data_IF_952328041545
#
_entry.id   IF_952328041545
#
_cell.length_a   1.000
_cell.length_b   1.000
_cell.length_c   1.000
_cell.angle_alpha   90.00
_cell.angle_beta   90.00
_cell.angle_gamma   90.00
#
_symmetry.space_group_name_H-M   'P 1'
#
loop_
_entity.id
_entity.type
_entity.pdbx_description
1 polymer ?
#
# COMPACT_ATOMS: atom_id res chain seq x y z
N UNK A 1 5.15 -44.22 46.88
CA UNK A 1 5.40 -43.09 46.73
C UNK A 1 5.22 -42.39 44.99
N UNK A 2 4.90 -41.14 45.49
CA UNK A 2 4.40 -40.20 44.21
C UNK A 2 5.77 -39.84 43.72
N UNK A 3 6.29 -40.32 41.92
CA UNK A 3 7.70 -39.50 41.84
C UNK A 3 7.57 -39.24 40.11
N UNK A 4 6.21 -38.33 39.26
CA UNK A 4 5.87 -38.20 38.40
C UNK A 4 5.97 -36.61 37.97
N UNK A 5 5.95 -35.97 39.12
CA UNK A 5 5.51 -34.52 38.83
C UNK A 5 6.53 -33.73 38.39
N UNK A 6 8.14 -33.36 38.25
CA UNK A 6 8.50 -32.40 38.14
C UNK A 6 8.53 -31.94 36.89
N UNK A 7 9.18 -32.94 36.03
CA UNK A 7 9.56 -32.45 34.42
C UNK A 7 8.75 -32.04 33.48
N UNK A 8 7.36 -31.71 33.89
CA UNK A 8 5.93 -31.78 33.58
C UNK A 8 6.02 -30.30 33.67
N UNK A 9 6.26 -29.98 34.45
CA UNK A 9 6.44 -28.43 35.30
C UNK A 9 7.16 -27.76 34.91
N UNK A 10 8.32 -27.78 35.24
CA UNK A 10 9.60 -26.94 34.66
C UNK A 10 10.01 -27.04 33.18
N UNK A 11 8.85 -27.70 32.68
CA UNK A 11 9.04 -27.77 31.14
C UNK A 11 7.68 -26.61 30.88
N UNK A 12 6.62 -26.30 31.28
CA UNK A 12 5.49 -25.37 31.22
C UNK A 12 5.90 -24.00 31.68
N UNK A 13 7.22 -24.12 32.69
CA UNK A 13 7.64 -22.94 33.43
C UNK A 13 8.84 -22.30 32.11
N UNK A 14 9.34 -23.06 31.43
CA UNK A 14 10.17 -22.72 31.08
C UNK A 14 9.52 -22.44 29.10
N UNK A 15 8.41 -22.92 28.68
CA UNK A 15 7.32 -22.33 28.15
C UNK A 15 7.19 -21.19 27.96
N UNK A 16 6.24 -20.65 29.27
CA UNK A 16 5.84 -19.44 29.63
C UNK A 16 6.86 -18.83 30.17
N UNK A 17 8.64 -18.72 30.45
CA UNK A 17 9.18 -17.83 30.10
C UNK A 17 9.95 -17.42 28.83
N UNK A 18 9.70 -18.43 28.00
CA UNK A 18 10.42 -17.86 26.66
C UNK A 18 9.05 -17.35 25.96
N UNK A 19 7.41 -17.26 26.40
CA UNK A 19 6.43 -16.37 25.69
C UNK A 19 6.97 -14.76 25.78
N UNK A 20 6.78 -14.83 27.73
CA UNK A 20 6.99 -13.59 28.29
C UNK A 20 8.38 -12.72 27.79
N UNK A 21 9.36 -13.39 27.37
CA UNK A 21 10.76 -12.79 26.82
C UNK A 21 10.26 -12.70 25.00
N UNK A 22 9.76 -13.03 24.61
CA UNK A 22 9.62 -12.65 23.48
C UNK A 22 8.25 -11.19 23.18
N UNK A 23 7.53 -12.00 24.16
CA UNK A 23 6.69 -10.32 24.36
C UNK A 23 7.48 -8.90 25.03
N UNK A 24 8.19 -8.94 25.65
CA UNK A 24 9.35 -7.97 26.15
C UNK A 24 9.85 -7.34 24.91
N UNK A 25 10.84 -8.42 24.14
CA UNK A 25 11.58 -8.17 23.10
C UNK A 25 10.43 -7.70 21.88
N UNK A 26 9.15 -8.31 21.45
CA UNK A 26 8.68 -7.59 20.74
C UNK A 26 8.17 -6.21 20.70
N UNK A 27 7.44 -5.65 22.29
CA UNK A 27 7.39 -4.61 23.24
C UNK A 27 8.76 -3.70 23.22
N UNK A 28 9.86 -3.98 23.11
CA UNK A 28 11.20 -3.04 23.05
C UNK A 28 11.01 -2.92 21.55
N UNK A 29 11.16 -3.65 20.55
CA UNK A 29 11.69 -3.56 19.12
C UNK A 29 10.06 -2.73 18.53
N UNK A 30 8.92 -2.74 18.75
CA UNK A 30 7.97 -2.09 18.80
C UNK A 30 8.11 0.00 19.24
N UNK A 31 9.18 -0.08 20.42
CA UNK A 31 9.20 1.06 20.89
C UNK A 31 10.97 1.48 19.95
N UNK A 32 11.11 0.83 19.99
CA UNK A 32 12.11 1.53 19.03
C UNK A 32 11.94 1.89 17.32
N UNK A 33 11.19 1.09 17.02
CA UNK A 33 10.81 1.13 15.72
C UNK A 33 9.53 2.89 15.62
N UNK A 34 9.27 2.90 16.73
CA UNK A 34 8.25 4.35 16.95
C UNK A 34 9.66 5.49 16.97
N UNK A 35 10.49 5.23 18.03
CA UNK A 35 11.94 6.17 17.80
C UNK A 35 12.67 6.33 16.45
N UNK A 36 12.87 5.57 16.20
CA UNK A 36 13.66 5.45 14.95
C UNK A 36 12.30 6.73 14.03
N UNK A 37 10.88 6.15 13.88
CA UNK A 37 10.20 6.81 13.08
C UNK A 37 10.16 8.08 13.16
N UNK A 38 9.81 8.22 14.67
CA UNK A 38 9.86 10.13 14.82
C UNK A 38 11.09 10.93 14.76
N UNK A 39 11.95 10.11 14.55
CA UNK A 39 13.12 10.91 13.95
C UNK A 39 13.24 10.56 12.38
N UNK A 40 12.78 10.30 11.75
CA UNK A 40 13.31 10.02 9.87
C UNK A 40 12.92 11.08 9.22
N UNK A 41 11.94 12.03 9.34
CA UNK A 41 11.92 13.33 9.13
C UNK A 41 10.83 14.03 9.64
N UNK A 42 10.99 15.55 9.34
CA UNK A 42 10.31 16.69 9.76
C UNK A 42 8.73 16.53 10.04
N UNK A 43 8.21 15.44 9.74
CA UNK A 43 6.40 15.29 10.44
C UNK A 43 6.50 15.49 11.52
N UNK A 44 5.13 16.65 11.53
CA UNK A 44 4.73 17.20 13.04
C UNK A 44 3.76 16.51 13.85
N UNK A 45 3.41 15.34 13.17
CA UNK A 45 2.06 14.59 13.88
C UNK A 45 2.83 13.88 14.81
N UNK A 46 2.67 13.56 16.06
CA UNK A 46 2.87 12.62 17.37
C UNK A 46 2.45 11.05 16.00
N UNK A 47 3.46 10.18 16.74
CA UNK A 47 3.18 9.09 16.20
C UNK A 47 1.96 7.79 16.86
N UNK A 48 2.14 8.33 17.88
CA UNK A 48 0.72 7.92 18.64
C UNK A 48 -0.52 8.08 18.54
N UNK A 49 -1.08 9.50 17.65
CA UNK A 49 -2.13 9.93 16.84
C UNK A 49 -1.72 9.04 15.36
N UNK A 50 -1.00 8.78 14.85
CA UNK A 50 -0.57 7.97 13.60
C UNK A 50 -1.59 6.65 13.56
N UNK A 51 -2.17 6.53 12.43
CA UNK A 51 -3.13 5.40 11.98
C UNK A 51 -1.73 4.29 11.85
N UNK A 52 -2.21 2.85 11.81
CA UNK A 52 -1.75 1.64 12.14
C UNK A 52 -1.47 1.75 9.99
N UNK A 53 -0.09 1.24 10.21
CA UNK A 53 0.63 0.90 8.52
C UNK A 53 -0.36 0.28 7.67
N UNK A 54 -1.53 -0.57 8.42
CA UNK A 54 -2.36 -1.33 8.04
C UNK A 54 -3.46 -0.11 6.79
N UNK A 55 -3.48 0.81 7.56
CA UNK A 55 -4.80 1.85 6.97
C UNK A 55 -4.29 2.65 5.78
N UNK A 56 -2.55 2.38 5.72
CA UNK A 56 -2.20 3.41 4.38
C UNK A 56 -3.09 3.81 3.30
N UNK A 57 -3.51 2.93 2.96
CA UNK A 57 -4.41 2.52 1.77
C UNK A 57 -5.54 3.19 1.34
N UNK A 58 -6.43 3.49 2.57
CA UNK A 58 -7.19 4.23 3.13
C UNK A 58 -7.37 5.25 2.73
N UNK A 59 -6.29 5.88 3.87
CA UNK A 59 -5.97 7.02 4.31
C UNK A 59 -5.46 8.08 2.66
N UNK A 60 -4.84 6.91 2.20
CA UNK A 60 -4.39 7.85 0.89
C UNK A 60 -5.43 7.92 -0.60
N UNK A 61 -6.33 7.17 0.17
CA UNK A 61 -7.43 7.14 -0.98
C UNK A 61 -8.20 8.04 -0.69
N UNK A 62 -8.59 8.48 0.66
CA UNK A 62 -9.43 9.40 1.16
C UNK A 62 -8.89 10.91 0.52
N UNK A 63 -7.78 10.81 0.75
CA UNK A 63 -6.66 12.30 0.22
C UNK A 63 -6.88 12.64 -1.11
N UNK A 64 -6.29 11.59 -1.67
CA UNK A 64 -6.46 11.43 -3.41
C UNK A 64 -7.97 11.97 -3.68
N UNK A 65 -8.89 11.47 -3.10
CA UNK A 65 -10.46 12.06 -3.51
C UNK A 65 -10.54 13.50 -3.32
N UNK A 66 -10.38 13.86 -1.72
CA UNK A 66 -10.20 15.08 -1.26
C UNK A 66 -9.47 15.88 -2.21
N UNK A 67 -7.86 16.10 -2.82
CA UNK A 67 -7.38 16.69 -3.17
C UNK A 67 -7.58 17.04 -5.02
N UNK A 68 -7.69 15.43 -5.49
CA UNK A 68 -7.97 15.65 -7.06
C UNK A 68 -9.45 15.91 -7.78
N UNK A 69 -10.22 16.34 -6.73
CA UNK A 69 -11.65 17.00 -7.06
C UNK A 69 -12.73 15.46 -6.85
N UNK A 70 -12.52 15.04 -6.02
CA UNK A 70 -13.73 13.73 -6.12
C UNK A 70 -13.65 12.38 -7.10
N UNK A 71 -14.58 11.78 -6.58
CA UNK A 71 -14.40 10.01 -7.17
C UNK A 71 -14.97 10.25 -8.87
N UNK A 72 -15.84 11.24 -9.41
CA UNK A 72 -16.67 11.11 -10.62
C UNK A 72 -15.17 11.81 -11.22
N UNK A 73 -14.77 12.88 -11.00
CA UNK A 73 -13.51 13.50 -11.60
C UNK A 73 -12.04 12.30 -11.62
N UNK A 74 -11.95 11.96 -10.71
CA UNK A 74 -10.92 10.64 -11.02
C UNK A 74 -11.87 9.37 -11.51
N UNK A 75 -12.97 9.40 -12.05
CA UNK A 75 -13.43 8.20 -13.02
C UNK A 75 -13.66 8.97 -14.46
N UNK A 76 -13.11 10.56 -14.67
CA UNK A 76 -13.13 10.42 -16.06
C UNK A 76 -11.66 9.92 -16.93
N UNK A 77 -12.00 10.35 -18.25
CA UNK A 77 -11.12 9.98 -19.11
C UNK A 77 -10.55 8.47 -19.11
N UNK A 78 -9.81 7.68 -18.88
CA UNK A 78 -8.97 6.13 -18.24
C UNK A 78 -9.00 6.19 -17.15
N UNK A 79 -9.37 6.88 -16.20
CA UNK A 79 -9.33 6.74 -14.20
C UNK A 79 -7.89 6.87 -14.00
N UNK A 80 -7.83 6.21 -12.86
CA UNK A 80 -6.97 6.43 -11.93
C UNK A 80 -5.74 5.02 -12.04
N UNK A 81 -4.48 5.06 -12.49
CA UNK A 81 -3.69 4.26 -12.74
C UNK A 81 -2.50 4.19 -11.26
N UNK A 82 -3.10 2.94 -10.83
CA UNK A 82 -2.04 2.53 -9.34
C UNK A 82 -0.94 1.58 -9.86
N UNK A 83 0.61 2.88 -10.26
CA UNK A 83 2.00 2.12 -10.16
C UNK A 83 2.83 1.59 -9.35
N UNK A 84 2.95 0.34 -9.50
CA UNK A 84 3.47 -0.66 -8.12
C UNK A 84 2.81 -0.79 -7.85
N UNK A 85 1.28 -0.65 -7.42
CA UNK A 85 0.36 -0.93 -6.44
C UNK A 85 0.23 -2.53 -6.01
N UNK A 86 0.96 -3.34 -6.58
CA UNK A 86 0.99 -4.60 -5.67
C UNK A 86 -0.28 -5.17 -6.00
N UNK A 87 -0.75 -5.60 -4.88
CA UNK A 87 -2.18 -6.84 -4.79
C UNK A 87 -3.22 -5.95 -5.15
N UNK A 88 -3.19 -4.46 -5.23
CA UNK A 88 -4.24 -3.80 -5.58
C UNK A 88 -4.91 -3.16 -4.57
N UNK A 89 -4.24 -3.24 -3.45
CA UNK A 89 -5.01 -2.58 -2.31
C UNK A 89 -5.85 -1.24 -2.17
N UNK A 90 -4.66 -0.22 -2.67
CA UNK A 90 -5.09 1.54 -2.89
C UNK A 90 -6.08 1.54 -4.08
N UNK A 91 -5.97 0.67 -4.96
CA UNK A 91 -7.32 0.41 -5.92
C UNK A 91 -8.44 0.14 -5.55
N UNK A 92 -8.78 -0.83 -4.62
CA UNK A 92 -9.47 -1.18 -4.10
C UNK A 92 -10.21 -0.25 -3.16
N UNK A 93 -9.35 0.22 -2.25
CA UNK A 93 -10.13 1.46 -1.57
C UNK A 93 -10.73 1.92 -2.06
N UNK A 94 -9.84 3.03 -3.31
CA UNK A 94 -10.41 3.66 -4.17
C UNK A 94 -11.70 3.44 -4.96
N UNK A 95 -12.01 2.45 -5.69
CA UNK A 95 -13.22 1.95 -5.92
C UNK A 95 -14.30 2.19 -4.72
N UNK A 96 -14.20 1.27 -3.57
CA UNK A 96 -15.04 1.40 -2.77
C UNK A 96 -15.17 2.93 -2.18
N UNK A 97 -14.97 3.82 -2.47
CA UNK A 97 -15.32 5.32 -2.28
C UNK A 97 -15.85 5.72 -3.83
N UNK A 98 -16.14 5.28 -4.98
CA UNK A 98 -16.87 5.00 -6.26
C UNK A 98 -16.11 5.39 -7.32
N UNK A 99 -14.41 5.62 -7.36
CA UNK A 99 -13.87 5.60 -8.06
C UNK A 99 -14.05 4.12 -9.45
N UNK A 100 -14.40 4.39 -10.25
CA UNK A 100 -15.23 3.36 -11.37
C UNK A 100 -13.91 2.86 -12.33
N UNK A 101 -12.94 3.36 -11.99
CA UNK A 101 -12.12 3.32 -13.41
C UNK A 101 -10.61 3.32 -12.18
N UNK A 102 -9.79 2.05 -11.90
CA UNK A 102 -8.74 1.71 -11.55
C UNK A 102 -7.99 0.59 -12.25
N UNK A 103 -6.50 1.24 -12.98
CA UNK A 103 -5.90 0.09 -13.15
C UNK A 103 -4.92 0.01 -12.27
N UNK A 104 -4.16 -0.82 -11.53
CA UNK A 104 -2.98 -1.48 -11.06
C UNK A 104 -1.98 -2.15 -12.14
N UNK A 105 -1.28 -1.27 -12.23
CA UNK A 105 0.48 -1.83 -12.77
C UNK A 105 1.46 -2.24 -12.34
N UNK A 106 1.79 -3.31 -12.15
CA UNK A 106 2.59 -3.87 -11.54
C UNK A 106 3.40 -5.06 -11.97
N UNK A 107 5.58 -5.17 -12.11
CA UNK A 107 5.89 -5.87 -13.08
C UNK A 107 5.56 -7.47 -12.60
N UNK A 108 5.05 -7.44 -11.01
CA UNK A 108 4.98 -8.81 -10.29
C UNK A 108 3.95 -9.05 -10.91
N UNK A 109 3.47 -10.52 -11.07
CA UNK A 109 2.12 -11.18 -11.33
C UNK A 109 1.01 -10.81 -9.96
N UNK A 110 0.56 -10.50 -9.97
CA UNK A 110 -0.90 -10.47 -8.97
C UNK A 110 -1.37 -11.53 -8.27
N UNK A 111 -0.94 -10.91 -6.71
CA UNK A 111 -1.14 -11.53 -5.45
C UNK A 111 -2.44 -11.10 -4.50
N UNK A 112 -3.35 -12.45 -4.81
CA UNK A 112 -4.58 -11.69 -3.84
C UNK A 112 -4.74 -11.53 -2.26
N UNK A 113 -4.16 -10.51 -1.93
CA UNK A 113 -4.31 -10.24 -0.50
C UNK A 113 -5.59 -10.70 0.04
N UNK A 114 -5.65 -10.47 1.98
CA UNK A 114 -6.70 -11.24 2.35
C UNK A 114 -7.88 -9.91 2.34
N UNK A 115 -7.83 -8.81 2.18
CA UNK A 115 -9.02 -7.97 2.01
C UNK A 115 -9.73 -8.10 0.45
N UNK A 116 -8.48 -8.06 -0.48
CA UNK A 116 -9.55 -8.85 -1.81
C UNK A 116 -10.49 -9.48 -1.94
N UNK A 117 -9.65 -10.66 -1.40
CA UNK A 117 -10.17 -12.04 -0.79
C UNK A 117 -11.74 -11.79 0.11
N UNK A 118 -11.43 -11.28 0.64
CA UNK A 118 -12.75 -11.00 1.93
C UNK A 118 -14.01 -9.75 0.70
N UNK A 119 -13.36 -9.14 0.25
CA UNK A 119 -13.98 -7.98 -0.58
C UNK A 119 -15.38 -8.99 -2.32
N UNK A 120 -14.08 -10.17 -2.63
CA UNK A 120 -15.09 -11.26 -3.85
C UNK A 120 -15.46 -11.99 -2.90
N UNK A 121 -15.57 -12.40 -1.87
CA UNK A 121 -15.92 -13.12 -1.30
C UNK A 121 -17.44 -12.35 -1.06
N UNK A 122 -17.48 -10.64 -0.56
CA UNK A 122 -18.65 -10.16 0.24
C UNK A 122 -19.41 -9.31 -1.40
N UNK A 123 -19.13 -9.76 -2.59
CA UNK A 123 -19.44 -9.13 -3.75
C UNK A 123 -20.04 -10.37 -4.02
N UNK A 124 -19.46 -11.70 -3.88
CA UNK A 124 -20.20 -12.55 -4.94
C UNK A 124 -21.90 -13.08 -3.52
N UNK A 125 -21.33 -13.19 -2.54
CA UNK A 125 -22.39 -13.07 -1.82
C UNK A 125 -23.76 -11.79 -1.78
N UNK A 126 -23.49 -10.82 -2.05
CA UNK A 126 -24.31 -9.41 -2.68
C UNK A 126 -24.97 -9.58 -3.75
N UNK A 127 -23.78 -10.70 -4.96
CA UNK A 127 -24.62 -10.56 -6.05
C UNK A 127 -25.84 -11.99 -6.07
N UNK A 128 -25.74 -12.55 -5.52
CA UNK A 128 -26.12 -14.02 -4.48
C UNK A 128 -27.63 -13.42 -4.74
N UNK A 129 -27.53 -13.11 -3.51
CA UNK A 129 -28.63 -12.08 -2.83
C UNK A 129 -29.31 -11.19 -3.22
N UNK A 130 -28.85 -10.38 -4.51
CA UNK A 130 -29.54 -9.46 -5.63
C UNK A 130 -30.21 -10.33 -6.33
N UNK A 131 -29.56 -11.68 -6.82
CA UNK A 131 -30.67 -12.59 -7.73
C UNK A 131 -31.62 -13.27 -6.90
N UNK A 132 -31.34 -13.51 -5.71
CA UNK A 132 -32.38 -14.29 -4.97
C UNK A 132 -33.53 -13.00 -4.28
N UNK A 133 -33.07 -12.06 -4.08
CA UNK A 133 -34.28 -10.94 -3.80
C UNK A 133 -35.12 -10.39 -4.95
N UNK A 134 -34.76 -11.02 -5.72
CA UNK A 134 -35.88 -10.95 -7.16
C UNK A 134 -36.86 -12.08 -6.93
N UNK A 135 -37.39 -12.80 -6.01
CA UNK A 135 -38.01 -14.07 -5.68
C UNK A 135 -38.11 -13.99 -4.30
N UNK A 136 -38.78 -13.17 -3.99
CA UNK A 136 -39.34 -13.24 -2.51
C UNK A 136 -38.16 -13.04 -1.19
N UNK A 137 -38.92 -12.25 -0.27
CA UNK A 137 -38.48 -11.34 0.48
C UNK A 137 -38.70 -12.89 2.55
N UNK A 138 -37.35 -12.58 2.83
CA UNK A 138 -37.98 -12.54 4.83
C UNK A 138 -36.67 -12.88 4.83
N UNK A 139 -35.89 -12.15 6.10
CA UNK A 139 -35.48 -12.46 7.12
C UNK A 139 -34.03 -13.48 7.17
N UNK A 140 -32.84 -12.84 7.51
CA UNK A 140 -32.57 -13.22 8.94
C UNK A 140 -30.90 -12.80 8.84
N UNK A 141 -30.71 -11.92 10.37
CA UNK A 141 -29.23 -11.54 10.14
C UNK A 141 -28.56 -12.52 11.47
N UNK A 142 -27.24 -12.91 10.91
CA UNK A 142 -26.31 -13.48 11.81
C UNK A 142 -25.30 -12.57 11.47
N UNK A 143 -25.34 -12.68 13.21
CA UNK A 143 -23.61 -11.77 13.76
C UNK A 143 -22.77 -13.09 13.91
N UNK A 144 -21.56 -12.83 12.86
CA UNK A 144 -20.70 -12.97 12.85
C UNK A 144 -19.26 -12.81 13.46
N UNK A 145 -18.70 -13.26 14.79
CA UNK A 145 -18.01 -12.79 15.89
C UNK A 145 -16.43 -13.02 15.60
N UNK A 146 -15.89 -11.50 15.98
CA UNK A 146 -14.90 -11.06 15.65
C UNK A 146 -13.46 -11.70 16.14
N UNK A 147 -12.66 -12.53 15.25
CA UNK A 147 -11.56 -13.11 16.10
C UNK A 147 -10.14 -12.36 15.48
N UNK A 148 -9.78 -11.54 15.93
CA UNK A 148 -8.93 -10.50 15.95
C UNK A 148 -7.97 -11.55 16.08
N UNK A 149 -6.95 -12.12 14.59
CA UNK A 149 -5.77 -12.73 14.71
C UNK A 149 -4.40 -11.58 14.22
N UNK A 150 -4.94 -10.85 14.75
CA UNK A 150 -3.24 -10.12 13.82
C UNK A 150 -1.77 -9.76 15.26
N UNK A 151 -1.30 -10.66 15.04
CA UNK A 151 -0.17 -10.49 15.50
C UNK A 151 1.22 -11.18 14.65
N UNK A 152 0.87 -10.56 13.49
CA UNK A 152 2.45 -11.35 12.38
C UNK A 152 3.44 -10.33 12.15
N UNK A 153 3.87 -9.38 13.13
CA UNK A 153 5.06 -8.92 13.18
C UNK A 153 6.43 -9.51 12.39
N UNK A 154 6.27 -9.16 11.18
CA UNK A 154 7.26 -9.37 10.10
C UNK A 154 8.89 -8.71 10.98
N UNK A 155 9.51 -9.92 11.18
CA UNK A 155 10.89 -9.34 11.46
C UNK A 155 11.21 -9.47 9.63
N UNK A 156 12.22 -8.47 9.47
CA UNK A 156 12.98 -8.42 8.32
C UNK A 156 14.21 -9.91 8.07
N UNK A 157 13.14 -10.15 7.01
CA UNK A 157 13.70 -11.28 6.03
C UNK A 157 13.85 -11.42 4.70
N UNK A 158 13.83 -10.02 4.10
CA UNK A 158 13.98 -9.77 2.60
C UNK A 158 15.23 -10.35 1.80
N UNK A 159 16.04 -11.16 2.19
CA UNK A 159 16.69 -11.85 1.86
C UNK A 159 17.22 -12.90 1.14
N UNK A 160 16.13 -13.86 1.99
CA UNK A 160 16.39 -15.10 1.61
C UNK A 160 14.96 -15.85 1.80
N UNK A 161 13.96 -15.12 0.54
CA UNK A 161 12.91 -16.42 -0.31
C UNK A 161 12.29 -15.99 -1.00
N UNK A 162 13.23 -15.49 -2.39
CA UNK A 162 12.96 -15.85 -3.65
C UNK A 162 12.91 -17.10 -3.95
N UNK A 163 11.93 -17.30 -4.50
CA UNK A 163 11.29 -18.57 -5.56
C UNK A 163 10.67 -19.42 -4.90
N UNK A 164 9.55 -18.78 -3.91
CA UNK A 164 8.32 -19.49 -3.68
C UNK A 164 7.32 -19.35 -5.33
N UNK A 165 6.99 -20.65 -5.73
CA UNK A 165 6.43 -21.38 -6.66
C UNK A 165 5.17 -19.94 -6.31
N UNK A 166 5.02 -19.31 -7.24
CA UNK A 166 3.65 -18.24 -7.32
C UNK A 166 2.87 -19.17 -7.76
N UNK A 167 1.79 -19.78 -7.17
CA UNK A 167 0.68 -20.48 -7.72
C UNK A 167 -0.23 -19.22 -8.04
N UNK A 168 -0.60 -19.41 -9.48
CA UNK A 168 -0.81 -18.48 -10.47
C UNK A 168 -2.47 -18.17 -9.52
N UNK A 169 -2.52 -16.85 -9.89
CA UNK A 169 -4.44 -16.61 -9.51
C UNK A 169 -5.31 -17.21 -9.95
N UNK A 170 -6.35 -17.66 -9.62
CA UNK A 170 -7.36 -18.39 -9.84
C UNK A 170 -7.83 -17.09 -10.99
N UNK A 171 -8.26 -17.82 -12.17
CA UNK A 171 -8.42 -16.71 -13.39
C UNK A 171 -10.10 -16.07 -13.34
N UNK A 172 -10.53 -17.00 -12.66
CA UNK A 172 -11.97 -16.28 -12.17
C UNK A 172 -12.23 -15.71 -10.97
N UNK A 173 -11.20 -15.02 -10.35
CA UNK A 173 -10.66 -14.02 -9.22
C UNK A 173 -10.55 -13.10 -10.14
N UNK A 174 -9.70 -13.10 -11.58
CA UNK A 174 -9.41 -11.83 -12.20
C UNK A 174 -10.39 -11.25 -12.94
N UNK A 175 -11.39 -11.88 -13.35
CA UNK A 175 -12.47 -11.35 -13.83
C UNK A 175 -13.18 -10.69 -13.11
N UNK A 176 -13.34 -10.77 -11.35
CA UNK A 176 -14.47 -10.66 -10.70
C UNK A 176 -13.66 -9.31 -9.84
N UNK A 177 -12.36 -8.67 -10.23
CA UNK A 177 -11.50 -7.45 -9.63
C UNK A 177 -12.44 -6.04 -9.83
N UNK A 178 -12.36 -5.42 -9.12
CA UNK A 178 -12.90 -4.03 -9.13
C UNK A 178 -12.59 -3.03 -9.78
N UNK A 179 -11.16 -3.54 -10.47
CA UNK A 179 -10.02 -3.12 -10.81
C UNK A 179 -9.44 -3.75 -12.26
N UNK A 180 -8.74 -2.89 -13.05
CA UNK A 180 -7.85 -3.85 -14.12
C UNK A 180 -6.70 -4.09 -13.38
N UNK A 181 -6.30 -5.39 -13.87
CA UNK A 181 -4.34 -5.62 -13.22
C UNK A 181 -3.79 -5.86 -14.56
N UNK A 182 -2.59 -4.98 -14.84
CA UNK A 182 -1.80 -4.87 -15.86
C UNK A 182 -0.30 -5.19 -15.38
N UNK A 183 0.16 -6.51 -15.81
CA UNK A 183 1.48 -7.26 -15.40
C UNK A 183 2.37 -6.44 -16.17
N UNK A 184 3.19 -5.35 -15.96
CA UNK A 184 4.09 -4.36 -16.86
C UNK A 184 5.20 -3.81 -16.10
N UNK A 185 6.35 -3.72 -16.39
CA UNK A 185 7.18 -2.88 -16.09
C UNK A 185 6.81 -0.81 -16.06
N UNK A 186 7.01 -0.57 -15.12
CA UNK A 186 6.63 0.90 -15.56
C UNK A 186 7.93 2.16 -15.54
N UNK A 187 8.08 2.39 -17.10
CA UNK A 187 9.25 3.22 -17.39
C UNK A 187 8.46 4.55 -18.05
N UNK A 188 8.82 5.50 -18.48
CA UNK A 188 8.85 6.92 -18.89
C UNK A 188 8.66 6.62 -20.45
N UNK A 189 9.13 5.43 -21.15
CA UNK A 189 8.87 5.47 -22.31
C UNK A 189 7.43 4.52 -22.69
N UNK A 190 7.14 3.67 -21.50
CA UNK A 190 5.70 2.77 -21.77
C UNK A 190 4.41 3.60 -21.46
N UNK A 191 4.39 5.00 -21.36
CA UNK A 191 3.29 5.81 -21.76
C UNK A 191 2.13 5.02 -22.85
N UNK A 192 1.51 4.35 -22.58
CA UNK A 192 0.43 4.12 -23.89
C UNK A 192 -0.90 5.25 -23.95
N UNK A 193 -1.34 5.42 -25.39
CA UNK A 193 -2.36 6.46 -24.98
C UNK A 193 -3.44 5.97 -23.80
N UNK A 194 -3.79 4.73 -23.70
CA UNK A 194 -4.84 4.58 -22.31
C UNK A 194 -4.38 5.49 -21.47
N UNK A 195 -2.68 5.20 -20.61
CA UNK A 195 -1.86 6.25 -19.58
C UNK A 195 -2.26 7.44 -20.02
N UNK A 196 -2.19 7.78 -21.22
CA UNK A 196 -2.07 9.25 -21.63
C UNK A 196 -3.46 9.84 -21.42
N UNK A 197 -4.53 9.59 -21.40
CA UNK A 197 -5.40 9.72 -21.01
C UNK A 197 -6.08 9.64 -19.35
N UNK A 198 -5.21 9.21 -18.52
CA UNK A 198 -5.59 8.91 -17.02
C UNK A 198 -5.97 10.37 -16.80
N UNK A 199 -6.78 10.06 -15.76
CA UNK A 199 -7.42 10.85 -14.71
C UNK A 199 -6.12 11.56 -13.60
N UNK A 200 -5.78 10.47 -13.11
CA UNK A 200 -4.27 10.26 -12.38
C UNK A 200 -3.47 9.45 -12.50
N UNK A 201 -2.12 9.56 -12.21
CA UNK A 201 -0.84 8.61 -11.64
C UNK A 201 -0.61 8.59 -10.41
N UNK A 202 -0.92 7.56 -9.70
CA UNK A 202 -0.75 7.37 -8.20
C UNK A 202 0.47 6.32 -8.35
N UNK A 203 1.37 6.23 -6.82
CA UNK A 203 2.07 5.34 -6.60
C UNK A 203 2.32 5.35 -4.86
N UNK A 204 2.13 4.45 -4.75
CA UNK A 204 1.84 4.13 -3.25
C UNK A 204 3.28 3.44 -2.37
N UNK A 205 4.54 3.70 -2.15
CA UNK A 205 5.53 3.32 -1.95
C UNK A 205 5.69 2.65 -2.80
N UNK A 206 6.01 3.20 -4.58
CA UNK A 206 6.46 2.55 -5.83
C UNK A 206 7.78 1.85 -5.89
N UNK A 207 8.38 2.29 -4.89
CA UNK A 207 10.14 2.13 -5.06
C UNK A 207 10.71 2.33 -6.12
N UNK A 208 11.53 1.48 -7.05
CA UNK A 208 12.02 1.94 -8.82
C UNK A 208 11.28 2.94 -9.18
N UNK A 209 9.95 3.05 -8.94
CA UNK A 209 8.99 2.91 -10.09
C UNK A 209 9.11 4.70 -10.04
N UNK A 210 9.11 4.87 -8.17
CA UNK A 210 8.79 6.35 -7.75
C UNK A 210 9.00 7.43 -9.28
N UNK A 211 10.56 7.68 -9.82
CA UNK A 211 11.03 8.37 -10.57
C UNK A 211 10.22 8.29 -12.18
N UNK A 212 9.66 6.88 -12.30
CA UNK A 212 9.51 6.92 -13.44
C UNK A 212 7.91 7.39 -13.51
N UNK A 213 7.03 7.15 -12.46
CA UNK A 213 5.61 7.56 -12.58
C UNK A 213 5.70 9.46 -12.53
N UNK A 214 6.82 9.77 -11.92
CA UNK A 214 6.91 11.46 -11.68
C UNK A 214 7.41 11.97 -13.42
N UNK A 215 7.90 11.34 -13.88
CA UNK A 215 8.47 11.91 -14.91
C UNK A 215 7.27 11.40 -16.52
N UNK A 216 6.54 10.15 -16.09
CA UNK A 216 5.77 9.58 -17.38
C UNK A 216 4.61 11.02 -16.92
N UNK A 217 4.14 11.83 -15.77
CA UNK A 217 3.06 12.47 -15.47
C UNK A 217 3.48 14.03 -15.80
N UNK A 218 4.71 13.87 -15.78
CA UNK A 218 5.43 15.52 -16.56
C UNK A 218 5.07 15.16 -17.81
N UNK A 219 5.81 14.47 -18.65
CA UNK A 219 5.79 14.36 -19.78
C UNK A 219 4.50 14.78 -20.76
N UNK A 220 3.50 13.91 -20.35
CA UNK A 220 2.14 13.55 -20.32
C UNK A 220 0.87 15.05 -20.00
N UNK A 221 1.56 15.53 -18.85
CA UNK A 221 1.09 16.73 -18.46
C UNK A 221 -0.46 16.03 -17.63
N UNK A 222 -0.07 14.80 -16.96
CA UNK A 222 -0.95 14.05 -16.11
C UNK A 222 -0.30 14.98 -15.00
N UNK A 223 -1.69 14.93 -13.90
CA UNK A 223 -1.83 15.06 -12.27
C UNK A 223 -0.92 13.65 -11.62
N UNK A 224 -0.33 13.99 -10.62
CA UNK A 224 -0.07 12.28 -9.93
C UNK A 224 0.32 12.76 -8.45
N UNK A 225 0.33 11.32 -7.59
CA UNK A 225 1.13 11.67 -5.93
C UNK A 225 1.37 9.81 -6.33
N UNK A 226 2.72 10.34 -5.14
CA UNK A 226 3.84 9.30 -4.99
C UNK A 226 4.05 9.35 -3.25
N UNK A 227 3.65 8.23 -2.65
CA UNK A 227 4.77 8.01 -1.55
C UNK A 227 6.21 7.54 -1.00
N UNK A 228 7.13 8.07 -1.31
CA UNK A 228 8.40 7.43 -1.84
C UNK A 228 8.74 6.78 -0.28
N UNK A 229 9.73 5.84 -0.62
CA UNK A 229 9.73 4.87 0.65
C UNK A 229 11.73 4.93 0.39
N UNK A 230 11.97 4.14 -0.88
CA UNK A 230 13.30 3.62 -1.24
C UNK A 230 14.28 4.38 -2.16
N UNK A 231 15.24 5.03 -1.88
CA UNK A 231 16.29 5.71 -2.91
C UNK A 231 16.62 4.69 -4.43
N UNK A 232 16.67 3.66 -3.30
CA UNK A 232 17.65 2.65 -4.77
C UNK A 232 18.94 3.12 -5.40
N UNK A 233 19.58 3.95 -4.05
CA UNK A 233 21.21 4.72 -4.51
C UNK A 233 21.84 3.93 -5.65
N UNK A 234 22.18 2.70 -5.47
CA UNK A 234 23.11 1.86 -6.02
C UNK A 234 22.38 1.81 -7.88
N UNK A 235 21.14 2.08 -8.03
CA UNK A 235 20.33 1.57 -9.18
C UNK A 235 19.58 2.82 -10.05
N UNK A 236 20.31 3.84 -9.21
CA UNK A 236 19.94 5.08 -9.46
C UNK A 236 21.24 6.01 -9.44
N UNK A 237 22.27 6.19 -9.72
CA UNK A 237 23.23 6.75 -9.31
C UNK A 237 23.79 8.40 -9.89
N UNK A 238 22.82 8.28 -11.33
CA UNK A 238 22.45 9.83 -12.17
C UNK A 238 21.50 10.47 -11.17
N UNK A 239 20.74 10.32 -10.04
CA UNK A 239 19.91 11.08 -9.53
C UNK A 239 20.80 12.27 -8.65
N UNK A 240 21.12 13.00 -9.02
CA UNK A 240 22.17 14.61 -8.53
C UNK A 240 21.21 15.43 -8.31
N UNK A 241 20.60 16.57 -7.13
CA UNK A 241 20.43 17.36 -6.57
C UNK A 241 20.97 18.73 -7.70
N UNK A 242 20.39 19.67 -7.85
CA UNK A 242 20.75 21.20 -8.62
C UNK A 242 21.99 21.61 -8.09
N UNK A 243 21.90 21.57 -6.51
CA UNK A 243 23.15 21.55 -5.91
C UNK A 243 24.36 20.43 -6.10
N UNK A 244 24.55 19.36 -6.80
CA UNK A 244 25.41 18.77 -7.06
C UNK A 244 25.44 17.34 -5.99
N UNK A 245 24.63 17.20 -4.90
CA UNK A 245 24.56 16.16 -4.18
C UNK A 245 23.94 15.14 -4.43
N UNK A 246 24.20 13.83 -4.36
CA UNK A 246 23.75 12.55 -4.77
C UNK A 246 22.53 12.33 -3.81
N UNK A 247 21.36 11.92 -4.73
CA UNK A 247 20.58 12.00 -4.08
C UNK A 247 20.38 9.76 -3.26
N UNK A 248 20.60 10.31 -1.63
CA UNK A 248 20.64 9.22 -0.81
C UNK A 248 20.37 8.63 0.00
N UNK A 249 18.92 9.89 0.32
CA UNK A 249 18.02 9.94 1.41
C UNK A 249 16.44 10.11 1.52
N UNK A 250 15.29 9.21 1.85
CA UNK A 250 13.99 10.25 0.67
C UNK A 250 13.78 11.14 0.82
N UNK A 251 14.25 12.01 1.56
CA UNK A 251 13.99 13.57 1.45
C UNK A 251 15.05 14.18 0.28
N UNK A 252 16.33 13.57 -0.07
CA UNK A 252 17.38 14.28 -0.68
C UNK A 252 16.01 13.73 -2.55
N UNK A 253 15.67 12.54 -2.67
CA UNK A 253 14.40 11.85 -3.64
C UNK A 253 13.15 12.99 -3.44
N UNK A 254 12.83 13.26 -2.36
CA UNK A 254 11.84 14.58 -2.21
C UNK A 254 11.89 15.54 -3.01
N UNK A 255 13.32 16.46 -2.70
CA UNK A 255 14.07 17.74 -3.14
C UNK A 255 14.05 17.15 -5.00
N UNK A 256 14.58 16.34 -5.45
CA UNK A 256 15.20 15.81 -6.42
C UNK A 256 13.70 16.09 -7.18
N UNK A 257 12.62 15.20 -6.92
CA UNK A 257 11.14 15.24 -7.65
C UNK A 257 10.90 16.74 -7.58
N UNK A 258 11.05 17.42 -6.61
CA UNK A 258 10.29 19.13 -6.50
C UNK A 258 11.36 19.63 -7.81
N UNK A 259 12.66 19.29 -8.01
CA UNK A 259 12.83 20.14 -8.95
C UNK A 259 12.97 20.11 -10.12
N UNK A 260 12.47 19.10 -10.58
CA UNK A 260 11.93 18.85 -11.95
C UNK A 260 10.57 19.98 -12.53
N UNK A 261 10.48 20.33 -11.56
CA UNK A 261 9.15 21.60 -11.54
C UNK A 261 9.87 23.21 -11.41
N UNK A 262 9.22 24.03 -11.92
CA UNK A 262 9.20 25.56 -11.04
C UNK A 262 8.72 25.01 -9.57
N UNK A 263 9.59 25.88 -8.42
CA UNK A 263 8.97 26.08 -7.11
C UNK A 263 7.33 26.40 -7.13
N UNK A 264 7.10 25.18 -6.22
CA UNK A 264 5.32 25.49 -6.33
C UNK A 264 4.71 24.45 -6.82
N UNK A 265 4.90 23.97 -8.16
CA UNK A 265 4.39 23.41 -8.86
C UNK A 265 4.10 21.80 -8.51
N UNK A 266 5.14 21.46 -7.73
CA UNK A 266 4.73 20.48 -6.79
C UNK A 266 4.97 20.34 -5.30
N UNK A 267 4.29 20.27 -5.10
CA UNK A 267 3.89 19.81 -3.28
C UNK A 267 4.26 18.87 -2.63
N UNK A 268 3.90 18.77 -0.92
CA UNK A 268 4.26 17.83 -0.10
C UNK A 268 3.23 18.03 0.79
N UNK A 269 2.61 16.51 1.02
CA UNK A 269 1.94 16.90 2.75
C UNK A 269 1.97 15.63 3.18
N UNK A 270 2.51 15.98 4.97
CA UNK A 270 2.47 14.32 5.44
C UNK A 270 0.89 13.74 6.01
N UNK A 271 0.63 12.67 5.89
CA UNK A 271 -0.71 11.64 5.41
C UNK A 271 -0.68 10.88 7.32
N UNK A 272 -1.63 10.79 7.53
CA UNK A 272 -1.73 10.73 9.07
C UNK A 272 -1.99 8.97 9.42
N UNK A 273 -0.77 8.11 8.61
CA UNK A 273 -0.39 6.94 8.95
C UNK A 273 1.25 6.67 8.99
N UNK A 274 1.39 5.44 9.93
CA UNK A 274 2.81 5.01 10.30
C UNK A 274 3.26 4.67 9.43
N UNK A 275 5.06 5.40 9.26
CA UNK A 275 5.64 4.61 8.29
C UNK A 275 5.95 5.73 7.40
N UNK A 276 6.65 5.59 6.03
CA UNK A 276 6.85 6.35 5.38
C UNK A 276 5.48 7.09 4.84
N UNK A 277 5.18 8.11 5.12
CA UNK A 277 3.72 8.92 4.77
C UNK A 277 3.90 10.29 3.99
N UNK A 278 5.09 11.10 3.54
CA UNK A 278 5.14 12.11 2.97
C UNK A 278 4.17 11.57 1.45
N UNK A 279 2.93 12.35 1.05
CA UNK A 279 3.11 12.03 -0.28
C UNK A 279 3.85 13.93 -0.94
N UNK A 280 4.06 13.57 -1.95
CA UNK A 280 4.68 14.76 -3.23
C UNK A 280 3.38 13.81 -4.73
N UNK A 281 3.43 15.46 -4.69
CA UNK A 281 2.12 15.67 -5.82
C UNK A 281 1.95 16.79 -6.70
N UNK A 282 1.85 16.76 -7.63
CA UNK A 282 0.81 18.08 -9.10
C UNK A 282 -0.43 17.65 -9.18
N UNK A 283 -1.35 18.61 -8.94
CA UNK A 283 -2.61 18.46 -9.57
C UNK A 283 -2.82 19.27 -11.05
#
# INVERSE_FOLDING_TARGET
>A
MKGGGGRSQEAGQLFEEIVEVRKLWLAERRAKRLDNATLDWGDPTPMNEKLPHACRAAVFADWIIETFGGNEKLSSGTGVFDIAGGGGQLSLDLTDRGVSKCTVVDSRPLRVGFALKKWVKKNRKKTAQEVEVNDQDEGDAEEDEEVDEHEYDGLDSRQQKEAAVVEPVDASIVDELPFKYLQHFFVPESVTPEIAQASLLVGMHPDQATGAIVEAAIQCNLPFAVIPCCVFKDDFKDRILKNGKPVATTLDLVEWIKEKRPEGEIQTQFLNFQGKNLVVYRK
#
